data_IF_440121694797
#
_entry.id   IF_440121694797
#
_cell.length_a   1.000
_cell.length_b   1.000
_cell.length_c   1.000
_cell.angle_alpha   90.00
_cell.angle_beta   90.00
_cell.angle_gamma   90.00
#
_symmetry.space_group_name_H-M   'P 1'
#
loop_
_entity.id
_entity.type
_entity.pdbx_description
1 polymer ?
#
# COMPACT_ATOMS: atom_id res chain seq x y z
N UNK A 1 4.15 -17.78 15.38
CA UNK A 1 2.31 -17.96 15.01
C UNK A 1 1.90 -18.10 15.80
N UNK A 2 2.19 -17.96 17.45
CA UNK A 2 1.41 -18.08 18.92
C UNK A 2 1.37 -16.40 19.17
N UNK A 3 2.39 -16.06 18.80
CA UNK A 3 2.62 -14.53 19.27
C UNK A 3 1.66 -13.39 18.52
N UNK A 4 1.73 -13.77 17.43
CA UNK A 4 1.08 -13.02 15.93
C UNK A 4 0.38 -13.65 14.71
N UNK A 5 -1.22 -13.14 14.93
CA UNK A 5 -2.06 -13.86 14.41
C UNK A 5 -1.50 -13.52 13.22
N UNK A 6 -1.13 -12.62 12.73
CA UNK A 6 -0.84 -12.07 10.78
C UNK A 6 0.09 -12.98 10.65
N UNK A 7 1.10 -13.42 11.15
CA UNK A 7 2.14 -14.18 10.56
C UNK A 7 1.76 -15.48 10.17
N UNK A 8 1.43 -15.71 8.76
CA UNK A 8 1.30 -16.88 8.68
C UNK A 8 2.16 -17.17 7.16
N UNK A 9 2.55 -18.68 7.11
CA UNK A 9 3.31 -19.15 5.61
C UNK A 9 4.95 -18.69 6.00
N UNK A 10 5.47 -18.13 5.12
CA UNK A 10 6.95 -17.66 4.88
C UNK A 10 6.77 -16.07 5.36
N UNK A 11 5.89 -15.60 5.83
CA UNK A 11 6.07 -14.42 6.01
C UNK A 11 7.63 -13.14 6.62
N UNK A 12 8.02 -12.01 5.82
CA UNK A 12 9.22 -11.79 6.09
C UNK A 12 9.00 -11.40 7.46
N UNK A 13 10.22 -10.77 8.27
CA UNK A 13 9.87 -9.98 9.53
C UNK A 13 9.68 -9.32 9.66
N UNK A 14 9.16 -8.30 8.55
CA UNK A 14 8.29 -6.25 9.15
C UNK A 14 6.81 -6.96 9.22
N UNK A 15 6.36 -8.34 8.92
CA UNK A 15 4.95 -8.74 9.39
C UNK A 15 4.51 -8.09 11.02
N UNK A 16 4.93 -9.18 11.59
CA UNK A 16 4.93 -9.70 13.19
C UNK A 16 5.25 -8.17 13.65
N UNK A 17 6.24 -7.28 12.74
CA UNK A 17 6.80 -5.73 13.39
C UNK A 17 5.48 -4.72 13.20
N UNK A 18 4.69 -4.95 11.80
CA UNK A 18 3.84 -3.98 11.35
C UNK A 18 2.46 -4.12 12.36
N UNK A 19 1.88 -5.49 12.64
CA UNK A 19 0.96 -6.30 13.45
C UNK A 19 1.29 -5.16 14.97
N UNK A 20 2.35 -5.27 15.28
CA UNK A 20 2.47 -5.04 16.81
C UNK A 20 2.80 -3.52 16.67
N UNK A 21 3.21 -2.97 15.88
CA UNK A 21 2.77 -1.18 16.14
C UNK A 21 1.77 -0.80 15.52
N UNK A 22 1.03 -1.81 14.36
CA UNK A 22 -0.76 -1.35 14.58
C UNK A 22 -1.46 -1.61 15.93
N UNK A 23 -1.18 -2.82 16.94
CA UNK A 23 -1.57 -3.06 17.98
C UNK A 23 -1.75 -1.92 18.68
N UNK A 24 -0.50 -1.41 19.07
CA UNK A 24 0.01 -0.21 20.08
C UNK A 24 -0.33 0.89 19.39
N UNK A 25 -1.37 1.38 18.49
CA UNK A 25 -1.56 2.78 17.98
C UNK A 25 -2.64 3.03 19.38
N UNK A 26 -2.48 3.90 19.69
CA UNK A 26 -3.93 4.94 20.57
C UNK A 26 -4.85 5.55 19.15
N UNK A 27 -6.21 5.57 19.48
CA UNK A 27 -7.25 5.76 18.74
C UNK A 27 -6.88 7.13 18.05
N UNK A 28 -6.99 7.30 16.60
CA UNK A 28 -6.16 8.23 15.80
C UNK A 28 -5.00 8.25 15.53
N UNK A 29 -4.34 7.53 16.14
CA UNK A 29 -2.68 7.53 16.07
C UNK A 29 -2.51 6.78 14.78
N UNK A 30 -1.20 7.16 14.01
CA UNK A 30 -0.90 7.02 12.58
C UNK A 30 0.39 6.39 13.34
N UNK A 31 1.01 5.43 11.91
CA UNK A 31 2.13 4.51 11.40
C UNK A 31 2.21 4.76 10.07
N UNK A 32 4.28 4.95 10.21
CA UNK A 32 4.36 4.75 8.84
C UNK A 32 5.39 4.02 8.94
N UNK A 33 5.90 3.56 7.34
CA UNK A 33 7.00 2.72 7.57
C UNK A 33 7.78 3.16 6.18
N UNK A 34 8.63 2.57 5.90
CA UNK A 34 9.46 2.05 4.96
C UNK A 34 10.02 0.60 4.98
N UNK A 35 9.26 -0.14 3.82
CA UNK A 35 9.27 -1.31 4.04
C UNK A 35 8.78 -2.27 2.59
N UNK A 36 9.58 -2.90 2.23
CA UNK A 36 8.85 -3.99 1.21
C UNK A 36 7.45 -4.24 1.04
N UNK A 37 6.93 -4.03 0.04
CA UNK A 37 5.56 -3.85 -0.56
C UNK A 37 4.48 -5.16 -0.36
N UNK A 38 5.69 -6.23 -0.61
CA UNK A 38 5.27 -7.34 -1.38
C UNK A 38 3.96 -8.22 -0.50
N UNK A 39 4.23 -7.74 0.53
CA UNK A 39 2.91 -8.50 1.47
C UNK A 39 1.33 -7.89 1.51
N UNK A 40 1.11 -6.64 0.33
CA UNK A 40 -0.07 -6.12 -0.11
C UNK A 40 -0.35 -6.89 -1.48
N UNK A 41 0.24 -7.56 -1.93
CA UNK A 41 -0.28 -8.67 -2.61
C UNK A 41 0.08 -10.06 -2.21
N UNK A 42 1.28 -10.13 -1.68
CA UNK A 42 1.31 -11.88 -1.45
C UNK A 42 0.73 -12.77 -0.48
N UNK A 43 0.32 -13.67 -0.77
CA UNK A 43 -0.60 -14.78 -0.01
C UNK A 43 -0.19 -14.61 1.15
N UNK A 44 1.11 -14.51 1.69
CA UNK A 44 1.13 -14.37 3.06
C UNK A 44 0.94 -12.95 3.92
N UNK A 45 0.92 -12.17 2.94
CA UNK A 45 0.40 -10.84 3.79
C UNK A 45 -1.14 -10.75 3.69
N UNK A 46 -1.75 -12.14 3.45
CA UNK A 46 -3.91 -11.56 3.61
C UNK A 46 -4.76 -11.58 4.98
N UNK A 47 -3.54 -12.21 6.00
CA UNK A 47 -4.08 -12.01 6.90
C UNK A 47 -3.57 -10.47 7.88
N UNK A 48 -2.78 -9.76 7.30
CA UNK A 48 -2.38 -8.64 7.72
C UNK A 48 -3.14 -7.44 7.08
N UNK A 49 -3.62 -7.50 5.91
CA UNK A 49 -4.60 -7.24 4.93
C UNK A 49 -5.89 -7.51 5.94
N UNK A 50 -6.65 -7.99 6.13
CA UNK A 50 -7.67 -8.40 7.07
C UNK A 50 -7.61 -7.79 7.90
N UNK A 51 -6.36 -7.66 8.81
CA UNK A 51 -6.19 -6.51 10.53
C UNK A 51 -6.27 -5.07 9.92
N UNK A 52 -5.64 -4.70 8.61
CA UNK A 52 -5.88 -3.70 8.31
C UNK A 52 -7.72 -2.79 8.00
N UNK A 53 -8.03 -3.93 7.21
CA UNK A 53 -9.26 -3.96 6.49
C UNK A 53 -10.13 -3.21 7.86
N UNK A 54 -10.37 -4.15 8.96
CA UNK A 54 -10.90 -4.75 10.17
C UNK A 54 -11.24 -3.41 11.32
N UNK A 55 -10.04 -2.61 11.38
CA UNK A 55 -9.15 -1.74 12.52
C UNK A 55 -8.94 -0.49 11.98
N UNK A 56 -8.17 -0.07 10.98
CA UNK A 56 -7.39 0.81 10.55
C UNK A 56 -7.92 1.35 9.13
N UNK A 57 -7.00 2.21 8.53
CA UNK A 57 -7.57 3.05 7.57
C UNK A 57 -5.91 3.32 6.56
N UNK A 58 -5.88 2.22 5.30
CA UNK A 58 -4.59 3.00 4.68
C UNK A 58 -4.63 4.05 4.54
N UNK A 59 -4.23 5.41 4.56
CA UNK A 59 -4.07 7.13 4.64
C UNK A 59 -3.07 6.82 3.19
N UNK A 60 -1.75 6.60 3.23
CA UNK A 60 -1.53 6.91 1.59
C UNK A 60 -0.39 5.77 1.78
N UNK A 61 0.08 5.68 0.49
CA UNK A 61 0.93 4.56 0.04
C UNK A 61 1.77 5.44 -1.25
N UNK A 62 3.26 5.18 -1.20
CA UNK A 62 4.30 5.68 -1.92
C UNK A 62 4.89 4.31 -2.79
N UNK A 63 5.07 4.01 -3.51
CA UNK A 63 5.44 3.36 -4.66
C UNK A 63 7.10 3.80 -4.61
N UNK A 64 8.12 3.30 -4.59
CA UNK A 64 9.55 3.40 -4.63
C UNK A 64 10.44 2.61 -5.54
N UNK A 65 9.49 1.62 -5.97
CA UNK A 65 10.41 0.76 -6.68
C UNK A 65 10.69 1.37 -8.07
N UNK A 66 12.00 1.28 -8.11
CA UNK A 66 12.79 2.18 -8.99
C UNK A 66 13.44 3.64 -9.04
N UNK A 67 13.04 3.76 -7.92
CA UNK A 67 13.05 5.32 -7.14
C UNK A 67 14.39 4.40 -6.66
N UNK A 68 16.19 5.24 -6.68
CA UNK A 68 16.96 5.21 -5.55
C UNK A 68 16.62 5.30 -4.32
N UNK A 69 15.88 5.07 -3.41
CA UNK A 69 15.65 5.08 -2.15
C UNK A 69 16.59 4.72 -0.82
N UNK A 70 17.80 4.15 -1.22
CA UNK A 70 18.94 3.22 -0.51
C UNK A 70 20.27 4.23 -1.40
N UNK A 71 21.11 3.82 -0.40
CA UNK A 71 22.72 4.24 -1.49
C UNK A 71 23.00 2.99 -1.82
N UNK A 72 22.88 1.98 -1.64
CA UNK A 72 23.29 0.49 -2.38
C UNK A 72 22.32 0.32 -2.89
N UNK A 73 22.41 -0.21 -4.68
CA UNK A 73 21.45 -0.98 -5.16
C UNK A 73 20.90 -2.33 -4.81
N UNK A 74 19.60 -2.30 -4.51
CA UNK A 74 19.33 -3.18 -3.89
C UNK A 74 17.84 -3.05 -4.23
N UNK A 75 17.42 -4.61 -4.77
CA UNK A 75 16.02 -4.87 -5.18
C UNK A 75 15.16 -5.21 -4.00
N UNK A 76 14.49 -4.21 -3.29
CA UNK A 76 13.82 -4.51 -2.17
C UNK A 76 12.54 -4.14 -2.26
N UNK A 77 11.89 -3.64 -3.70
CA UNK A 77 10.11 -3.10 -3.66
C UNK A 77 10.00 -1.87 -2.58
N UNK A 78 10.74 -0.96 -2.40
CA UNK A 78 10.38 -0.33 -1.25
C UNK A 78 9.20 0.52 -1.43
N UNK A 79 8.76 0.95 0.13
CA UNK A 79 7.32 1.65 0.03
C UNK A 79 7.35 2.49 0.95
N UNK A 80 6.52 3.31 1.38
CA UNK A 80 5.86 4.07 2.22
C UNK A 80 4.46 3.74 2.42
N UNK A 81 4.34 3.34 3.21
CA UNK A 81 3.09 3.19 3.71
C UNK A 81 2.24 3.91 5.11
N UNK A 82 1.25 4.64 5.26
CA UNK A 82 0.75 5.43 6.03
C UNK A 82 -0.47 4.73 6.33
N UNK A 83 -0.58 3.85 7.50
CA UNK A 83 -1.53 3.38 8.22
C UNK A 83 -2.35 4.26 9.36
N UNK A 84 -3.71 4.32 9.77
CA UNK A 84 -4.03 5.10 10.96
C UNK A 84 -5.03 4.23 11.24
N UNK A 85 -5.30 4.57 12.85
CA UNK A 85 -6.40 3.64 13.94
C UNK A 85 -7.28 4.68 13.28
N UNK A 86 -8.26 4.32 12.40
CA UNK A 86 -9.59 5.50 12.51
C UNK A 86 -10.56 4.94 11.66
N UNK A 87 -11.05 5.41 11.28
CA UNK A 87 -12.79 5.29 10.26
C UNK A 87 -11.82 5.20 8.47
N UNK A 88 -12.59 4.66 8.24
CA UNK A 88 -11.68 4.53 6.36
C UNK A 88 -12.75 6.20 5.84
N UNK A 89 -11.05 6.16 4.95
CA UNK A 89 -11.93 7.04 3.67
C UNK A 89 -10.45 6.92 2.49
N UNK A 90 -10.52 8.02 2.20
CA UNK A 90 -9.65 8.10 0.86
C UNK A 90 -8.42 7.58 0.98
N UNK A 91 -7.38 6.72 0.35
CA UNK A 91 -6.41 6.50 0.48
C UNK A 91 -5.61 7.16 -1.05
N UNK A 92 -4.47 7.68 -0.19
CA UNK A 92 -3.51 8.66 -1.49
C UNK A 92 -2.46 7.80 -1.91
N UNK A 93 -2.57 7.80 -2.98
CA UNK A 93 -1.31 6.98 -4.06
C UNK A 93 -0.30 7.98 -4.47
N UNK A 94 1.07 7.86 -4.41
CA UNK A 94 1.48 8.24 -5.16
C UNK A 94 2.87 7.08 -5.76
N UNK A 95 3.07 7.04 -6.82
CA UNK A 95 4.31 6.60 -7.68
C UNK A 95 5.62 7.29 -8.30
N UNK A 96 6.78 6.32 -7.87
CA UNK A 96 8.02 6.47 -8.04
C UNK A 96 8.09 8.04 -8.30
N UNK A 97 8.41 8.49 -7.19
CA UNK A 97 8.53 10.26 -7.11
C UNK A 97 9.87 9.95 -7.31
N UNK A 98 10.74 11.47 -8.07
CA UNK A 98 12.20 12.23 -8.34
C UNK A 98 12.81 12.38 -6.94
N UNK A 99 13.80 12.22 -6.26
CA UNK A 99 14.36 12.11 -5.14
C UNK A 99 15.13 13.46 -5.28
N UNK A 100 14.29 14.86 -5.58
CA UNK A 100 14.45 15.78 -5.16
C UNK A 100 13.90 16.48 -4.25
N UNK A 101 14.68 17.84 -3.34
CA UNK A 101 13.90 18.02 -2.46
C UNK A 101 12.29 18.81 -2.81
N UNK A 102 12.11 19.84 -3.86
CA UNK A 102 11.22 20.08 -4.79
C UNK A 102 9.90 19.16 -4.99
N UNK A 103 10.47 18.11 -5.64
CA UNK A 103 9.38 16.95 -5.65
C UNK A 103 8.91 16.27 -4.85
N UNK A 104 9.45 16.20 -3.66
CA UNK A 104 9.30 15.48 -1.84
C UNK A 104 8.96 16.15 -1.46
N UNK A 105 8.70 17.35 -1.03
CA UNK A 105 8.29 18.58 -0.39
C UNK A 105 6.43 18.84 -1.16
N UNK A 106 6.57 18.83 -2.39
CA UNK A 106 5.14 18.84 -3.06
C UNK A 106 4.80 17.61 -2.82
N UNK A 107 4.78 16.55 -2.90
CA UNK A 107 4.68 15.02 -3.12
C UNK A 107 4.09 14.76 -1.47
N UNK A 108 4.58 15.44 -0.17
CA UNK A 108 4.27 15.39 1.05
C UNK A 108 3.24 16.62 1.33
N UNK A 109 3.40 17.62 0.82
CA UNK A 109 2.09 18.58 0.75
C UNK A 109 0.92 17.92 0.39
N UNK A 110 0.65 17.37 -0.65
CA UNK A 110 -0.27 16.64 -1.56
C UNK A 110 -0.85 15.62 -0.90
N UNK A 111 0.44 14.81 -0.31
CA UNK A 111 0.01 13.31 0.73
C UNK A 111 -1.04 13.63 2.42
N UNK A 112 -0.43 15.11 2.68
CA UNK A 112 -1.23 15.68 4.17
C UNK A 112 -2.04 16.75 3.98
N UNK A 113 -2.18 17.40 3.05
CA UNK A 113 -3.44 18.32 2.69
C UNK A 113 -4.71 17.83 3.11
N UNK A 114 -5.68 18.61 3.37
CA UNK A 114 -7.00 18.52 3.92
C UNK A 114 -8.15 17.69 2.66
N UNK A 115 -7.40 18.52 1.69
CA UNK A 115 -8.31 18.41 0.63
C UNK A 115 -6.84 17.95 -0.89
N UNK A 116 -7.31 16.53 -1.47
CA UNK A 116 -6.33 17.01 -2.68
C UNK A 116 -6.69 18.23 -3.53
N UNK A 117 -5.42 18.88 -4.40
CA UNK A 117 -5.85 19.73 -5.43
C UNK A 117 -6.91 18.95 -6.68
N UNK A 118 -7.56 19.75 -7.18
CA UNK A 118 -8.22 18.65 -8.38
C UNK A 118 -7.31 18.67 -9.72
N UNK A 119 -6.16 19.23 -9.92
CA UNK A 119 -5.06 19.06 -11.16
C UNK A 119 -3.78 18.33 -10.13
N UNK A 120 -3.98 17.59 -9.00
CA UNK A 120 -2.88 16.86 -8.63
C UNK A 120 -2.55 16.05 -9.68
N UNK A 121 -1.51 15.96 -10.22
CA UNK A 121 -0.99 15.02 -11.03
C UNK A 121 -0.21 14.02 -10.47
N UNK A 122 0.28 13.76 -9.09
CA UNK A 122 1.53 13.15 -8.82
C UNK A 122 0.84 12.36 -7.51
N UNK A 123 -0.29 13.09 -6.76
CA UNK A 123 -0.98 12.06 -6.07
C UNK A 123 -2.00 11.93 -6.59
N UNK A 124 -2.96 10.41 -6.31
CA UNK A 124 -4.23 10.16 -6.49
C UNK A 124 -5.10 9.58 -5.32
N UNK A 125 -6.47 9.85 -5.48
CA UNK A 125 -7.16 9.00 -4.19
C UNK A 125 -8.23 8.00 -4.74
N UNK A 126 -7.73 6.62 -3.72
CA UNK A 126 -8.24 5.86 -4.35
C UNK A 126 -9.28 5.43 -3.09
N UNK A 127 -10.56 4.98 -3.33
CA UNK A 127 -11.56 4.44 -2.40
C UNK A 127 -11.65 3.29 -2.42
N UNK A 128 -11.90 2.91 -1.07
CA UNK A 128 -12.03 0.99 -0.88
C UNK A 128 -10.68 0.19 -1.08
N UNK A 129 -9.79 0.92 -0.77
CA UNK A 129 -8.52 0.20 -0.52
C UNK A 129 -8.17 -1.42 -0.71
N UNK A 130 -8.77 -1.37 0.88
CA UNK A 130 -8.31 -2.34 1.68
C UNK A 130 -9.91 -3.72 2.02
N UNK A 131 -9.99 -4.55 1.41
CA UNK A 131 -10.70 -5.41 1.45
C UNK A 131 -10.73 -6.76 2.01
N UNK A 132 -10.71 -6.76 3.31
CA UNK A 132 -10.48 -8.05 4.17
C UNK A 132 -9.16 -8.53 3.37
N UNK A 133 -8.79 -9.81 3.19
CA UNK A 133 -7.58 -10.21 2.99
C UNK A 133 -7.27 -10.19 1.52
N UNK A 134 -8.00 -9.67 0.54
CA UNK A 134 -7.52 -9.22 -0.96
C UNK A 134 -6.25 -8.15 -0.44
N UNK A 135 -5.89 -9.20 -1.85
CA UNK A 135 -4.81 -8.01 -2.49
C UNK A 135 -5.08 -6.45 -2.57
N UNK A 136 -4.24 -5.87 -2.55
CA UNK A 136 -4.54 -4.22 -2.63
C UNK A 136 -3.97 -4.16 -4.00
N UNK A 137 -4.59 -3.44 -4.85
CA UNK A 137 -5.00 -2.77 -6.10
C UNK A 137 -4.51 -1.63 -5.92
N UNK A 138 -3.57 -0.40 -6.30
CA UNK A 138 -3.31 0.74 -6.01
C UNK A 138 -2.97 1.43 -7.34
N UNK A 139 -3.41 0.92 -8.32
CA UNK A 139 -3.32 1.04 -9.89
C UNK A 139 -4.16 2.23 -10.39
N UNK A 140 -4.35 2.56 -11.63
CA UNK A 140 -5.00 3.74 -12.01
C UNK A 140 -6.62 3.07 -12.35
N UNK A 141 -7.46 3.76 -12.17
CA UNK A 141 -8.74 2.89 -12.64
C UNK A 141 -8.93 2.79 -14.22
N UNK A 142 -7.91 3.55 -15.03
CA UNK A 142 -8.20 2.77 -16.12
C UNK A 142 -6.76 1.53 -16.29
N UNK A 143 -6.18 1.71 -15.74
CA UNK A 143 -5.31 0.23 -15.93
C UNK A 143 -6.43 -0.79 -15.09
N UNK A 144 -7.34 -0.74 -13.89
CA UNK A 144 -8.06 -1.63 -13.55
C UNK A 144 -9.32 -1.99 -14.36
N UNK A 145 -9.51 -0.76 -15.26
CA UNK A 145 -10.76 -1.23 -16.37
C UNK A 145 -10.15 -2.10 -17.64
N UNK A 146 -8.76 -2.08 -17.46
CA UNK A 146 -8.21 -3.01 -18.51
C UNK A 146 -7.93 -3.80 -18.27
N UNK A 147 -7.53 -3.80 -16.94
CA UNK A 147 -7.36 -5.39 -16.05
C UNK A 147 -8.40 -6.43 -16.60
N UNK A 148 -9.51 -6.00 -16.11
CA UNK A 148 -10.94 -6.43 -16.05
C UNK A 148 -11.44 -7.12 -17.43
N UNK A 149 -10.96 -5.48 -18.61
CA UNK A 149 -11.52 -6.45 -20.14
C UNK A 149 -10.66 -7.42 -19.98
N UNK A 150 -9.27 -7.48 -19.38
CA UNK A 150 -8.74 -8.82 -20.52
C UNK A 150 -8.99 -10.10 -19.38
N UNK A 151 -8.94 -10.29 -18.37
CA UNK A 151 -9.68 -10.84 -17.34
C UNK A 151 -11.01 -11.61 -18.08
N UNK A 152 -12.07 -10.81 -18.67
CA UNK A 152 -13.45 -11.33 -19.11
C UNK A 152 -12.97 -11.88 -21.04
N UNK A 153 -12.05 -10.93 -21.50
CA UNK A 153 -11.93 -11.65 -22.76
C UNK A 153 -10.60 -12.74 -23.09
N UNK A 154 -9.78 -13.33 -21.85
CA UNK A 154 -9.16 -14.26 -22.27
C UNK A 154 -9.18 -15.06 -21.08
N UNK A 155 -8.96 -16.48 -21.11
CA UNK A 155 -8.95 -17.31 -20.40
C UNK A 155 -7.65 -17.03 -20.26
N UNK A 156 -7.44 -18.25 -18.55
CA UNK A 156 -6.52 -17.97 -17.87
C UNK A 156 -5.55 -18.73 -18.51
N UNK A 157 -3.64 -18.58 -18.19
CA UNK A 157 -2.67 -19.22 -18.72
C UNK A 157 -2.64 -20.55 -19.13
N UNK A 158 -3.45 -20.82 -18.02
CA UNK A 158 -3.76 -22.76 -17.03
C UNK A 158 -4.70 -23.36 -17.86
N UNK A 159 -5.92 -21.95 -18.23
CA UNK A 159 -6.99 -22.74 -19.43
C UNK A 159 -6.52 -23.07 -20.99
N UNK A 160 -5.39 -21.81 -21.33
CA UNK A 160 -5.12 -22.06 -22.74
C UNK A 160 -3.54 -22.69 -22.42
N UNK A 161 -3.63 -23.90 -22.29
CA UNK A 161 -2.42 -24.40 -22.18
C UNK A 161 -2.89 -25.91 -22.72
#
# INVERSE_FOLDING_TARGET
RRRYSTLYDRADLYIPFIERSLTSLAPAGRLGFICADRWMKNRYGGPLRALVAGKFHLKAYVDMTDTPAFHSDVIAYPAITIITRGKPGATRVAHRPALDRTTLAELAGNLTAKRLPKDCATVRELASVTAGSEPWILDSPDQMALLRRLEREFPTLEDAA
#
